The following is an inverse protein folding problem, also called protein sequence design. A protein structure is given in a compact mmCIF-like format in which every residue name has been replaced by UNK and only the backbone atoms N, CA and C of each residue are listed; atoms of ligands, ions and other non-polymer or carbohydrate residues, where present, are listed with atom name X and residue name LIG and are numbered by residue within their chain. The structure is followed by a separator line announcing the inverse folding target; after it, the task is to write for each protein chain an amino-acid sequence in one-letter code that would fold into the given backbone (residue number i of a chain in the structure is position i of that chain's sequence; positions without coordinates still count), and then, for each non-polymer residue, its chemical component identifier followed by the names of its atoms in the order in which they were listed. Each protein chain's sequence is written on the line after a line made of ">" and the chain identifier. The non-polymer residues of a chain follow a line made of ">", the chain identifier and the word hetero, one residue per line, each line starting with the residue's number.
data_IF_468221976731
#
_entry.id   IF_468221976731
#
_cell.length_a   1.000
_cell.length_b   1.000
_cell.length_c   1.000
_cell.angle_alpha   90.00
_cell.angle_beta   90.00
_cell.angle_gamma   90.00
#
_symmetry.space_group_name_H-M   'P 1'
#
loop_
_entity.id
_entity.type
_entity.pdbx_description
1 polymer ?
#
# COMPACT_ATOMS: atom_id res chain seq x y z
N UNK A 1 -11.11 44.03 -10.36
CA UNK A 1 -11.61 43.04 -10.34
C UNK A 1 -10.35 41.31 -10.41
N UNK A 2 -9.93 41.65 -9.44
CA UNK A 2 -8.55 40.49 -9.55
C UNK A 2 -8.48 39.22 -8.47
N UNK A 3 -9.47 39.64 -7.06
CA UNK A 3 -9.30 38.62 -6.17
C UNK A 3 -9.73 37.20 -6.67
N UNK A 4 -11.11 37.26 -7.00
CA UNK A 4 -11.52 36.29 -7.05
C UNK A 4 -11.13 34.67 -7.86
N UNK A 5 -9.88 35.17 -8.94
CA UNK A 5 -9.20 34.13 -9.73
C UNK A 5 -7.87 33.72 -8.63
N UNK A 6 -7.39 34.68 -7.72
CA UNK A 6 -6.81 34.02 -6.95
C UNK A 6 -7.09 33.07 -6.07
N UNK A 7 -8.38 33.06 -5.25
CA UNK A 7 -9.03 32.25 -4.64
C UNK A 7 -9.19 30.89 -5.11
N UNK A 8 -9.53 30.70 -6.21
CA UNK A 8 -9.68 29.23 -7.14
C UNK A 8 -8.65 29.09 -7.50
N UNK A 9 -7.64 29.45 -7.47
CA UNK A 9 -5.82 28.78 -7.71
C UNK A 9 -5.45 28.37 -6.59
N UNK A 10 -5.95 29.25 -5.15
CA UNK A 10 -5.23 28.53 -4.39
C UNK A 10 -5.78 27.25 -4.18
N UNK A 11 -7.34 27.23 -4.11
CA UNK A 11 -8.01 26.09 -3.85
C UNK A 11 -7.86 24.76 -4.42
N UNK A 12 -7.39 25.15 -5.96
CA UNK A 12 -6.86 23.79 -6.92
C UNK A 12 -5.33 23.36 -6.69
N UNK A 13 -4.49 24.39 -6.15
CA UNK A 13 -3.33 23.58 -5.65
C UNK A 13 -3.36 22.84 -4.13
N UNK A 14 -4.75 22.93 -3.36
CA UNK A 14 -5.03 22.23 -2.07
C UNK A 14 -5.00 21.04 -2.44
N UNK A 15 -4.01 20.15 -1.65
CA UNK A 15 -3.91 18.64 -1.54
C UNK A 15 -5.75 18.16 -1.59
N UNK A 16 -5.62 17.05 -2.63
CA UNK A 16 -7.09 16.44 -2.55
C UNK A 16 -6.94 15.68 -1.73
N UNK A 17 -8.46 14.70 -0.94
CA UNK A 17 -8.21 13.08 -0.03
C UNK A 17 -7.79 12.16 -1.88
N UNK A 18 -7.35 11.17 -1.04
CA UNK A 18 -6.33 10.38 -2.35
C UNK A 18 -8.36 9.38 -2.28
N UNK A 19 -8.85 9.39 -3.88
CA UNK A 19 -9.91 8.61 -4.25
C UNK A 19 -9.70 7.38 -3.78
N UNK A 20 -8.83 6.68 -4.18
CA UNK A 20 -8.37 4.92 -3.90
C UNK A 20 -8.50 5.12 -2.29
N UNK A 21 -8.03 5.40 -1.55
CA UNK A 21 -7.83 4.81 -0.10
C UNK A 21 -9.35 5.99 1.03
N UNK A 22 -9.97 6.37 0.19
CA UNK A 22 -11.11 8.06 0.58
C UNK A 22 -10.50 8.74 1.95
N UNK A 23 -8.76 9.03 1.57
CA UNK A 23 -8.22 9.98 2.80
C UNK A 23 -7.61 8.75 3.75
N UNK A 24 -7.74 7.69 3.73
CA UNK A 24 -7.66 6.77 4.93
C UNK A 24 -5.73 6.83 5.32
N UNK A 25 -5.04 6.85 3.77
CA UNK A 25 -3.59 6.68 3.43
C UNK A 25 -3.38 5.24 3.73
N UNK A 26 -4.55 4.32 4.62
CA UNK A 26 -4.18 2.70 4.52
C UNK A 26 -4.43 1.86 3.13
N UNK A 27 -4.30 0.80 2.57
CA UNK A 27 -4.50 -0.10 1.57
C UNK A 27 -5.80 -0.50 2.21
N UNK A 28 -6.78 -0.05 1.28
CA UNK A 28 -8.12 -0.78 1.39
C UNK A 28 -7.88 -2.31 1.31
N UNK A 29 -6.99 -3.50 1.05
CA UNK A 29 -7.40 -4.95 0.92
C UNK A 29 -6.77 -5.46 1.74
N UNK A 30 -6.14 -5.01 2.63
CA UNK A 30 -5.65 -5.20 4.02
C UNK A 30 -5.88 -4.65 5.03
N UNK A 31 -6.65 -3.31 5.13
CA UNK A 31 -6.61 -2.02 5.96
C UNK A 31 -5.13 -2.02 7.04
N UNK A 32 -4.17 -1.34 6.51
CA UNK A 32 -3.15 -1.36 6.95
C UNK A 32 -2.29 -2.19 7.63
N UNK A 33 -2.81 -3.16 7.68
CA UNK A 33 -1.89 -4.64 7.80
C UNK A 33 -0.90 -5.49 7.37
N UNK A 34 -1.07 -5.11 6.25
CA UNK A 34 0.16 -6.02 5.44
C UNK A 34 -0.37 -7.24 4.92
N UNK A 35 -1.05 -7.65 5.69
CA UNK A 35 -1.33 -9.03 5.21
C UNK A 35 -2.57 -9.58 5.69
N UNK A 36 -2.79 -10.55 4.42
CA UNK A 36 -4.33 -11.13 4.42
C UNK A 36 -4.38 -12.83 5.07
N UNK A 37 -5.34 -12.87 6.16
CA UNK A 37 -5.77 -14.49 6.54
C UNK A 37 -6.74 -15.04 4.98
N UNK A 38 -5.54 -16.14 5.15
CA UNK A 38 -6.23 -17.25 3.72
C UNK A 38 -6.54 -18.77 4.30
N UNK A 39 -7.50 -19.19 4.09
CA UNK A 39 -8.30 -20.43 4.57
C UNK A 39 -7.69 -21.24 3.48
N UNK A 40 -6.55 -22.65 3.84
CA UNK A 40 -6.42 -23.64 3.36
C UNK A 40 -7.37 -24.99 3.11
N UNK A 41 -7.87 -25.29 2.52
CA UNK A 41 -8.69 -26.37 2.30
C UNK A 41 -7.86 -27.50 2.53
N UNK A 42 -8.12 -28.65 3.09
CA UNK A 42 -7.44 -29.56 3.12
C UNK A 42 -8.09 -30.90 1.71
N UNK A 43 -7.27 -31.07 1.11
CA UNK A 43 -8.34 -31.78 -0.19
C UNK A 43 -8.51 -33.44 -0.06
N UNK A 44 -8.09 -34.21 1.09
CA UNK A 44 -8.76 -35.52 1.73
C UNK A 44 -8.30 -34.84 2.92
N UNK A 45 -9.48 -35.85 3.79
CA UNK A 45 -10.08 -36.23 5.19
C UNK A 45 -9.43 -36.88 5.62
N UNK A 46 -8.77 -37.78 5.44
CA UNK A 46 -8.53 -39.28 5.27
C UNK A 46 -7.32 -38.72 6.19
N UNK A 47 -6.86 -39.74 7.65
CA UNK A 47 -6.33 -39.44 8.41
C UNK A 47 -5.17 -39.73 8.50
N UNK A 48 -4.84 -40.60 7.38
CA UNK A 48 -3.26 -40.61 6.61
C UNK A 48 -2.62 -39.79 6.18
N UNK A 49 -2.80 -38.79 5.99
CA UNK A 49 -1.94 -37.43 4.94
C UNK A 49 -1.78 -36.76 6.02
N UNK A 50 -1.39 -36.15 6.73
CA UNK A 50 -1.29 -35.08 8.04
C UNK A 50 -0.56 -34.15 7.57
N UNK A 51 0.20 -34.41 6.74
CA UNK A 51 1.89 -33.98 6.12
C UNK A 51 1.58 -32.23 5.64
N UNK A 52 0.11 -32.32 5.01
CA UNK A 52 0.01 -30.74 4.17
C UNK A 52 -0.16 -29.55 5.29
N UNK A 53 0.19 -28.62 4.66
CA UNK A 53 -0.31 -27.34 5.35
C UNK A 53 -1.36 -26.72 5.27
N UNK A 54 -2.53 -27.01 5.79
CA UNK A 54 -3.90 -27.07 5.44
C UNK A 54 -4.26 -25.69 6.99
N UNK A 55 -5.37 -25.50 6.77
CA UNK A 55 -5.79 -24.20 7.67
C UNK A 55 -5.79 -23.02 7.40
N UNK A 56 -5.80 -22.01 8.67
CA UNK A 56 -6.06 -20.54 8.12
C UNK A 56 -4.07 -19.86 8.17
N UNK A 57 -3.83 -19.26 7.08
CA UNK A 57 -2.07 -18.83 7.19
C UNK A 57 -2.06 -17.28 6.56
N UNK A 58 -1.34 -16.56 7.42
CA UNK A 58 -0.76 -15.41 6.61
C UNK A 58 -0.35 -15.61 5.20
N UNK A 59 -0.93 -14.45 4.17
CA UNK A 59 -0.43 -14.21 3.31
C UNK A 59 -0.01 -12.37 3.18
N UNK A 60 0.87 -12.16 1.95
CA UNK A 60 1.04 -10.79 2.36
C UNK A 60 0.06 -10.03 0.76
N UNK A 61 -0.50 -8.83 1.73
CA UNK A 61 -1.27 -8.28 0.40
C UNK A 61 -0.68 -7.60 -0.46
N UNK A 62 -1.40 -8.28 -1.45
CA UNK A 62 -0.73 -7.31 -3.54
C UNK A 62 -1.33 -6.49 -3.51
N UNK A 63 -2.15 -5.52 -2.88
CA UNK A 63 -2.27 -4.12 -2.73
C UNK A 63 -1.57 -3.39 -2.19
N UNK A 64 -0.55 -3.80 -1.26
CA UNK A 64 0.57 -2.75 -0.78
C UNK A 64 1.60 -3.36 -0.91
N UNK A 65 1.97 -4.30 -2.12
CA UNK A 65 3.15 -4.62 -2.23
C UNK A 65 3.92 -5.80 -1.39
N UNK A 66 2.87 -6.25 -0.99
CA UNK A 66 2.85 -7.87 0.00
C UNK A 66 2.89 -9.14 -1.74
N UNK A 67 3.35 -10.08 -1.00
CA UNK A 67 3.48 -11.20 -1.81
C UNK A 67 2.59 -12.56 -1.30
N UNK A 68 1.64 -13.19 -2.27
CA UNK A 68 1.48 -14.24 -1.62
C UNK A 68 2.45 -15.01 -1.87
N UNK A 69 3.03 -16.02 -1.15
CA UNK A 69 3.72 -16.78 -0.46
C UNK A 69 3.11 -18.47 -1.33
N UNK A 70 4.35 -18.84 -2.15
CA UNK A 70 4.01 -20.51 -3.05
C UNK A 70 5.31 -21.32 -1.87
N UNK A 71 5.38 -22.01 -2.00
CA UNK A 71 5.83 -23.42 -0.77
C UNK A 71 6.99 -22.96 -0.85
N UNK A 72 8.00 -22.04 -1.18
CA UNK A 72 8.92 -21.75 -1.15
C UNK A 72 9.86 -20.39 -0.34
N UNK A 73 9.28 -19.49 -0.11
CA UNK A 73 9.44 -17.95 0.16
C UNK A 73 9.01 -17.77 1.47
N UNK A 74 10.09 -16.89 2.02
CA UNK A 74 9.57 -16.30 3.41
C UNK A 74 8.41 -15.20 3.73
N UNK A 75 7.65 -15.21 4.47
CA UNK A 75 6.57 -14.25 4.39
C UNK A 75 6.80 -12.66 4.24
N UNK A 76 6.05 -12.20 3.07
CA UNK A 76 7.02 -10.87 2.75
C UNK A 76 5.30 -10.19 2.53
N UNK A 77 5.30 -9.42 4.13
CA UNK A 77 4.26 -9.07 4.24
C UNK A 77 4.19 -7.15 3.60
N UNK A 78 3.43 -6.60 3.26
CA UNK A 78 3.56 -5.83 2.39
C UNK A 78 3.34 -4.70 3.16
N UNK A 79 3.46 -3.36 2.90
CA UNK A 79 3.51 -1.98 3.50
C UNK A 79 2.55 -1.67 4.31
N UNK A 80 1.10 -2.03 4.23
CA UNK A 80 -0.23 -1.50 4.77
C UNK A 80 -0.22 0.00 4.21
N UNK A 81 0.04 0.55 3.31
CA UNK A 81 0.05 1.78 2.80
C UNK A 81 -0.55 1.51 1.57
N UNK A 82 -1.36 2.60 1.34
CA UNK A 82 -2.12 2.61 0.25
C UNK A 82 -1.23 3.51 -1.33
N UNK A 83 -0.79 2.14 -2.11
CA UNK A 83 -0.04 2.70 -3.12
C UNK A 83 -0.16 3.71 -3.89
N UNK A 84 -1.06 4.57 -3.98
CA UNK A 84 -1.64 5.57 -4.34
C UNK A 84 -0.89 6.75 -4.37
N UNK A 85 -0.98 6.77 -2.83
CA UNK A 85 -0.94 7.97 -1.97
C UNK A 85 0.23 7.92 -1.16
N UNK A 86 1.05 6.32 -0.86
CA UNK A 86 2.40 6.28 -0.09
C UNK A 86 1.88 6.38 1.30
N UNK A 87 0.53 6.45 1.91
CA UNK A 87 0.11 6.53 3.44
C UNK A 87 -0.07 7.79 3.52
N UNK A 88 -0.24 8.83 2.59
CA UNK A 88 -0.63 9.93 3.39
C UNK A 88 -1.98 10.36 2.97
N UNK A 89 -2.95 9.91 2.67
CA UNK A 89 -4.36 9.93 2.30
C UNK A 89 -4.72 11.43 1.78
N UNK A 90 -3.53 12.17 0.95
CA UNK A 90 -4.15 13.02 0.09
C UNK A 90 -2.74 13.09 -0.77
N UNK A 91 -3.52 13.46 -2.52
CA UNK A 91 -2.46 13.73 -3.10
C UNK A 91 -2.72 15.22 -3.63
N UNK A 92 -1.58 15.85 -3.83
CA UNK A 92 -1.21 16.97 -4.20
C UNK A 92 -1.21 17.08 -6.16
N UNK A 93 -2.86 17.96 -6.30
CA UNK A 93 -2.83 17.72 -8.01
C UNK A 93 -1.85 18.73 -8.61
N UNK A 94 -1.32 17.62 -10.09
CA UNK A 94 -0.47 18.51 -10.73
C UNK A 94 -1.05 19.48 -11.05
N UNK A 95 -0.39 20.40 -10.95
CA UNK A 95 -0.87 22.33 -11.59
C UNK A 95 0.15 22.08 -12.97
N UNK A 96 0.18 21.38 -13.58
CA UNK A 96 1.16 20.60 -15.21
C UNK A 96 0.77 22.64 -16.01
N UNK A 97 1.43 23.42 -15.53
CA UNK A 97 1.65 24.55 -16.65
C UNK A 97 2.13 24.08 -17.54
N UNK A 98 2.24 23.05 -18.22
CA UNK A 98 2.96 23.17 -19.82
C UNK A 98 3.27 21.70 -20.07
N UNK A 99 2.16 20.44 -20.15
CA UNK A 99 2.22 19.10 -21.12
C UNK A 99 1.44 18.49 -21.42
N UNK A 100 1.06 18.10 -22.73
CA UNK A 100 0.00 17.62 -23.63
C UNK A 100 0.71 15.99 -23.56
N UNK A 101 1.89 15.57 -22.98
CA UNK A 101 2.07 14.42 -23.48
C UNK A 101 1.63 13.04 -22.26
N UNK A 102 0.45 12.80 -22.36
CA UNK A 102 0.06 11.69 -21.60
C UNK A 102 1.08 10.60 -21.03
N UNK A 103 1.26 10.81 -19.97
CA UNK A 103 1.55 9.75 -18.96
C UNK A 103 1.62 10.18 -17.57
N UNK A 104 0.69 9.59 -17.59
CA UNK A 104 0.14 9.36 -15.94
C UNK A 104 1.37 8.79 -14.96
N UNK A 105 2.60 9.69 -14.56
CA UNK A 105 3.57 9.47 -13.82
C UNK A 105 3.05 9.70 -12.63
N UNK A 106 2.83 8.42 -11.86
CA UNK A 106 2.66 8.12 -10.43
C UNK A 106 2.81 9.45 -9.70
N UNK A 107 2.47 10.95 -9.85
CA UNK A 107 3.30 12.28 -8.68
C UNK A 107 3.32 11.69 -7.35
N UNK A 108 3.92 10.81 -6.93
CA UNK A 108 3.81 11.08 -5.29
C UNK A 108 5.17 11.53 -4.89
N UNK A 109 5.14 12.72 -5.35
CA UNK A 109 6.24 13.78 -4.69
C UNK A 109 5.19 14.57 -3.92
N UNK A 110 5.43 13.61 -2.91
CA UNK A 110 5.48 14.36 -1.17
C UNK A 110 6.79 13.35 -0.32
N UNK A 111 7.97 13.70 -0.67
CA UNK A 111 8.74 13.84 0.28
C UNK A 111 8.93 12.21 0.65
N UNK A 112 10.57 12.03 0.05
CA UNK A 112 11.36 10.75 0.68
C UNK A 112 10.99 10.59 2.25
N UNK A 113 10.50 9.34 2.62
CA UNK A 113 10.49 9.21 4.30
C UNK A 113 12.40 8.58 3.80
N UNK A 114 12.93 9.35 4.46
CA UNK A 114 14.51 8.80 4.68
C UNK A 114 14.38 8.23 5.71
N UNK A 115 15.16 6.67 5.59
CA UNK A 115 15.82 6.12 6.33
C UNK A 115 14.94 5.35 7.33
N UNK A 116 14.44 4.04 7.26
CA UNK A 116 14.58 2.74 7.69
C UNK A 116 15.94 2.73 7.75
N UNK A 117 16.69 2.91 9.12
CA UNK A 117 17.55 2.36 9.55
C UNK A 117 16.52 0.95 10.24
N UNK A 118 17.55 -0.27 9.17
CA UNK A 118 17.52 -1.60 10.24
C UNK A 118 18.52 -1.44 11.29
N UNK A 119 17.78 -1.65 12.48
CA UNK A 119 19.07 -1.91 13.42
C UNK A 119 18.42 -3.46 13.92
N UNK A 120 18.84 -4.30 13.47
CA UNK A 120 18.70 -5.75 13.76
C UNK A 120 19.71 -6.21 14.94
N UNK A 121 18.81 -6.18 16.22
CA UNK A 121 19.70 -6.50 17.16
C UNK A 121 18.85 -7.70 17.81
N UNK A 122 20.53 -8.56 17.20
CA UNK A 122 20.38 -9.94 17.31
C UNK A 122 21.61 -10.02 17.77
N UNK A 123 21.54 -10.52 19.26
CA UNK A 123 22.69 -11.09 20.25
C UNK A 123 22.08 -11.13 21.61
N UNK A 124 21.74 -11.12 22.49
CA UNK A 124 22.28 -13.33 22.44
C UNK A 124 22.37 -13.23 24.07
N UNK A 125 21.83 -14.27 24.86
CA UNK A 125 22.24 -14.96 26.11
C UNK A 125 21.15 -16.29 26.07
#
# INVERSE_FOLDING_TARGET
>A
MSSHWQEKDWLARQPKPCQVCSGSGKCIGCLGIGSNPVMYLAANVNRHNTKGAYGRRLQGCDGCFGFKQNMMAELKKGTGRCPNCDGWGKIRPDIDLTSPTGRTKRNSICAQPTGRKLTSAWSGL
#
